data_IF_517171135771
#
_entry.id   IF_517171135771
#
_cell.length_a   1.000
_cell.length_b   1.000
_cell.length_c   1.000
_cell.angle_alpha   90.00
_cell.angle_beta   90.00
_cell.angle_gamma   90.00
#
_symmetry.space_group_name_H-M   'P 1'
#
loop_
_entity.id
_entity.type
_entity.pdbx_description
1 polymer ?
#
# COMPACT_ATOMS: atom_id res chain seq x y z
N UNK A 1 32.77 89.34 -12.68
CA UNK A 1 33.19 87.73 -13.36
C UNK A 1 33.90 87.16 -12.08
N UNK A 2 33.38 86.55 -11.02
CA UNK A 2 34.00 85.91 -10.24
C UNK A 2 32.88 84.34 -9.61
N UNK A 3 32.46 84.04 -10.50
CA UNK A 3 31.10 82.80 -10.11
C UNK A 3 31.75 81.30 -11.10
N UNK A 4 32.78 81.23 -11.78
CA UNK A 4 33.02 80.40 -12.59
C UNK A 4 33.64 78.96 -11.61
N UNK A 5 34.45 79.29 -10.90
CA UNK A 5 35.59 77.92 -10.57
C UNK A 5 34.51 77.64 -9.21
N UNK A 6 33.66 77.63 -8.77
CA UNK A 6 32.32 77.04 -7.80
C UNK A 6 31.51 75.94 -8.44
N UNK A 7 31.59 76.56 -9.30
CA UNK A 7 30.37 75.64 -10.60
C UNK A 7 31.27 74.37 -11.19
N UNK A 8 32.65 74.50 -11.47
CA UNK A 8 33.55 73.48 -11.89
C UNK A 8 33.99 72.39 -10.82
N UNK A 9 34.10 73.24 -9.57
CA UNK A 9 34.50 72.02 -8.71
C UNK A 9 33.09 71.31 -7.85
N UNK A 10 32.40 71.76 -8.21
CA UNK A 10 30.53 70.88 -7.82
C UNK A 10 30.20 70.19 -9.27
N UNK A 11 30.50 70.23 -10.23
CA UNK A 11 30.48 69.58 -11.21
C UNK A 11 31.22 67.94 -11.18
N UNK A 12 32.66 68.75 -10.87
CA UNK A 12 34.06 67.51 -10.77
C UNK A 12 33.10 66.78 -9.52
N UNK A 13 33.13 67.17 -7.98
CA UNK A 13 32.22 66.63 -7.30
C UNK A 13 31.62 65.36 -7.36
N UNK A 14 30.80 65.96 -8.30
CA UNK A 14 29.22 64.77 -8.95
C UNK A 14 29.70 63.87 -9.12
N UNK A 15 30.74 64.17 -10.29
CA UNK A 15 31.07 63.16 -11.33
C UNK A 15 32.27 62.16 -10.56
N UNK A 16 32.91 62.34 -9.84
CA UNK A 16 33.57 61.56 -8.61
C UNK A 16 32.68 60.88 -7.72
N UNK A 17 31.79 61.30 -7.13
CA UNK A 17 30.79 60.69 -6.15
C UNK A 17 29.53 59.95 -6.92
N UNK A 18 29.60 59.64 -8.61
CA UNK A 18 29.18 59.19 -9.30
C UNK A 18 29.89 57.83 -9.76
N UNK A 19 31.07 58.08 -10.37
CA UNK A 19 32.24 57.07 -9.70
C UNK A 19 32.06 56.18 -8.59
N UNK A 20 32.49 56.95 -7.49
CA UNK A 20 32.65 56.21 -6.46
C UNK A 20 31.14 54.72 -6.39
N UNK A 21 29.66 55.76 -6.58
CA UNK A 21 28.97 54.94 -6.26
C UNK A 21 28.85 53.57 -7.06
N UNK A 22 29.17 53.92 -8.24
CA UNK A 22 29.38 52.77 -9.42
C UNK A 22 30.29 51.86 -9.29
N UNK A 23 31.05 52.26 -8.98
CA UNK A 23 32.60 50.92 -7.91
C UNK A 23 31.87 50.55 -7.01
N UNK A 24 31.11 51.05 -6.35
CA UNK A 24 30.54 50.37 -4.84
C UNK A 24 29.32 49.44 -5.21
N UNK A 25 28.45 50.00 -6.12
CA UNK A 25 27.62 48.77 -6.52
C UNK A 25 28.23 48.05 -7.22
N UNK A 26 29.12 47.64 -8.26
CA UNK A 26 30.00 46.69 -8.73
C UNK A 26 30.61 46.05 -7.49
N UNK A 27 31.24 46.31 -6.63
CA UNK A 27 31.72 45.54 -5.51
C UNK A 27 30.52 44.68 -4.80
N UNK A 28 29.60 45.33 -4.71
CA UNK A 28 28.47 44.79 -4.53
C UNK A 28 27.98 43.55 -4.72
N UNK A 29 27.91 43.50 -6.40
CA UNK A 29 27.26 42.65 -7.12
C UNK A 29 28.17 41.45 -7.54
N UNK A 30 29.95 41.68 -7.12
CA UNK A 30 30.75 40.71 -7.01
C UNK A 30 30.63 40.10 -5.61
N UNK A 31 30.62 40.69 -4.90
CA UNK A 31 30.28 40.06 -2.92
C UNK A 31 29.17 39.07 -3.31
N UNK A 32 27.55 39.63 -3.73
CA UNK A 32 27.01 38.83 -3.72
C UNK A 32 27.22 37.17 -4.29
N UNK A 33 27.91 37.48 -5.54
CA UNK A 33 28.50 36.38 -6.50
C UNK A 33 29.40 35.12 -5.72
N UNK A 34 30.22 36.10 -5.06
CA UNK A 34 30.73 35.22 -4.29
C UNK A 34 30.57 34.48 -2.92
N UNK A 35 29.08 35.18 -2.35
CA UNK A 35 28.48 34.70 -1.16
C UNK A 35 27.53 33.58 -1.87
N UNK A 36 26.87 33.68 -2.83
CA UNK A 36 26.26 32.77 -3.74
C UNK A 36 26.75 31.29 -4.62
N UNK A 37 28.33 31.53 -4.50
CA UNK A 37 29.33 30.42 -5.05
C UNK A 37 29.61 29.94 -3.49
N UNK A 38 30.21 30.60 -3.14
CA UNK A 38 30.56 30.05 -1.68
C UNK A 38 29.69 29.03 -0.65
N UNK A 39 28.35 29.70 -0.72
CA UNK A 39 26.51 28.71 -0.45
C UNK A 39 26.87 27.46 -1.29
N UNK A 40 26.91 27.21 -2.70
CA UNK A 40 27.07 26.10 -3.56
C UNK A 40 27.70 25.27 -3.23
N UNK A 41 29.31 26.33 -2.94
CA UNK A 41 30.21 24.86 -2.49
C UNK A 41 30.00 24.22 -1.36
N UNK A 42 29.41 24.82 -0.29
CA UNK A 42 29.33 24.10 1.16
C UNK A 42 28.09 22.97 0.62
N UNK A 43 27.12 23.35 0.15
CA UNK A 43 25.89 22.18 -0.19
C UNK A 43 26.67 21.30 -1.15
N UNK A 44 27.25 21.32 -1.57
CA UNK A 44 28.64 20.65 -2.53
C UNK A 44 28.89 19.46 -1.53
N UNK A 45 29.54 19.98 -1.08
CA UNK A 45 30.48 19.90 0.33
C UNK A 45 29.95 18.79 1.15
N UNK A 46 28.75 19.11 1.82
CA UNK A 46 28.04 18.93 2.07
C UNK A 46 27.51 17.07 1.60
N UNK A 47 26.59 17.39 0.54
CA UNK A 47 26.30 16.21 0.17
C UNK A 47 27.48 15.03 -0.44
N UNK A 48 28.85 15.78 -0.54
CA UNK A 48 29.69 14.70 -0.57
C UNK A 48 30.19 13.74 0.64
N UNK A 49 29.80 14.83 1.68
CA UNK A 49 30.18 14.17 2.81
C UNK A 49 29.44 13.28 3.30
N UNK A 50 28.11 13.78 3.10
CA UNK A 50 27.08 12.75 3.54
C UNK A 50 27.18 11.22 2.88
N UNK A 51 27.13 11.30 1.75
CA UNK A 51 27.56 10.50 0.68
C UNK A 51 28.47 9.47 0.72
N UNK A 52 29.59 10.15 1.38
CA UNK A 52 30.87 8.88 1.79
C UNK A 52 30.76 8.56 3.46
N UNK A 53 29.54 9.20 4.26
CA UNK A 53 29.63 8.47 5.37
C UNK A 53 28.45 7.58 4.97
N UNK A 54 27.55 7.41 4.39
CA UNK A 54 26.44 6.41 3.99
C UNK A 54 27.16 5.13 3.04
N UNK A 55 28.14 5.47 2.03
CA UNK A 55 28.93 4.73 1.67
C UNK A 55 30.02 3.88 2.66
N UNK A 56 30.78 4.58 3.52
CA UNK A 56 31.75 3.90 4.93
C UNK A 56 30.21 3.16 5.79
N UNK A 57 29.32 3.69 6.32
CA UNK A 57 28.52 2.89 6.69
C UNK A 57 28.01 1.13 6.25
N UNK A 58 27.57 1.81 4.85
CA UNK A 58 26.98 0.27 3.70
C UNK A 58 28.10 -0.58 3.89
N UNK A 59 29.47 0.07 3.59
CA UNK A 59 30.43 -1.04 3.63
C UNK A 59 31.05 -1.36 5.21
N UNK A 60 31.00 -0.96 6.20
CA UNK A 60 31.24 -1.62 7.48
C UNK A 60 30.11 -2.51 7.93
N UNK A 61 29.11 -2.52 7.77
CA UNK A 61 27.58 -3.05 7.46
C UNK A 61 27.90 -4.15 6.80
N UNK A 62 28.04 -4.34 5.63
CA UNK A 62 28.91 -5.48 4.58
C UNK A 62 29.99 -6.19 5.11
N UNK A 63 30.70 -5.49 5.67
CA UNK A 63 31.85 -6.14 6.48
C UNK A 63 31.78 -6.76 8.13
N UNK A 64 30.61 -6.73 8.36
CA UNK A 64 30.35 -7.34 10.36
C UNK A 64 29.08 -8.52 9.36
N UNK A 65 28.19 -8.11 8.35
CA UNK A 65 27.40 -9.13 8.02
C UNK A 65 28.10 -10.42 7.76
N UNK A 66 27.52 -12.12 8.42
CA UNK A 66 27.75 -13.03 8.71
C UNK A 66 27.86 -13.92 6.86
N UNK A 67 26.36 -13.34 6.50
CA UNK A 67 25.50 -13.57 4.87
C UNK A 67 26.42 -12.72 4.13
N UNK A 68 26.93 -13.86 2.98
CA UNK A 68 27.24 -13.40 1.75
C UNK A 68 26.07 -12.45 0.79
N UNK A 69 25.10 -14.02 0.75
CA UNK A 69 23.78 -13.76 0.16
C UNK A 69 23.01 -14.21 1.52
N UNK A 70 21.64 -13.43 0.79
CA UNK A 70 20.34 -13.98 1.29
C UNK A 70 19.18 -13.75 0.17
N UNK A 71 17.95 -14.71 0.22
CA UNK A 71 16.72 -14.38 -0.75
C UNK A 71 16.06 -15.40 0.06
N UNK A 72 14.55 -15.00 -0.33
CA UNK A 72 13.16 -15.19 0.06
C UNK A 72 12.00 -15.89 -1.74
N UNK A 73 11.40 -16.52 -1.08
CA UNK A 73 10.36 -16.54 -1.99
C UNK A 73 9.01 -17.57 -1.45
N UNK A 74 7.95 -16.73 -1.46
CA UNK A 74 6.65 -17.71 -0.88
C UNK A 74 6.40 -18.75 -1.85
N UNK A 75 5.54 -19.85 -1.38
CA UNK A 75 5.14 -20.86 -2.09
C UNK A 75 3.78 -20.82 -1.80
N UNK A 76 3.12 -22.45 -1.29
CA UNK A 76 1.78 -21.96 -1.51
C UNK A 76 1.14 -21.62 0.03
N UNK A 77 -0.20 -21.00 -0.34
CA UNK A 77 -0.86 -20.34 0.77
C UNK A 77 -1.53 -21.54 1.43
N UNK A 78 -1.80 -21.65 2.18
CA UNK A 78 -2.96 -22.41 3.30
C UNK A 78 -3.92 -21.54 3.80
N UNK A 79 -5.11 -21.42 3.09
CA UNK A 79 -6.01 -20.64 3.65
C UNK A 79 -6.77 -21.22 5.37
N UNK A 80 -7.02 -22.06 5.15
CA UNK A 80 -7.65 -22.64 7.01
C UNK A 80 -6.90 -22.00 7.94
N UNK A 81 -5.77 -22.19 7.50
CA UNK A 81 -4.83 -22.01 9.05
C UNK A 81 -4.52 -20.16 8.83
N UNK A 82 -4.50 -19.75 7.34
CA UNK A 82 -4.31 -18.43 7.80
C UNK A 82 -2.61 -18.24 7.02
N UNK A 83 -2.07 -19.14 6.59
CA UNK A 83 -0.11 -19.16 6.49
C UNK A 83 0.09 -19.85 5.07
N UNK A 84 1.43 -18.70 5.00
CA UNK A 84 1.87 -19.32 3.60
C UNK A 84 3.12 -19.77 3.59
N UNK A 85 3.51 -20.46 3.01
CA UNK A 85 5.13 -21.19 2.72
C UNK A 85 5.79 -20.21 2.75
N UNK A 86 7.11 -19.43 3.55
CA UNK A 86 7.73 -18.52 3.05
C UNK A 86 9.37 -20.00 3.10
N UNK A 87 10.04 -20.05 1.59
CA UNK A 87 11.18 -20.47 1.55
C UNK A 87 12.49 -19.39 1.93
N UNK A 88 13.33 -19.02 2.98
CA UNK A 88 14.51 -18.89 3.25
C UNK A 88 15.56 -19.66 2.45
N UNK A 89 16.78 -18.32 2.20
CA UNK A 89 18.35 -18.99 1.83
C UNK A 89 18.83 -18.13 2.43
N UNK A 90 19.72 -18.91 2.71
CA UNK A 90 21.41 -18.11 3.31
C UNK A 90 22.60 -18.49 2.97
N UNK A 91 23.75 -17.74 2.32
CA UNK A 91 24.53 -18.08 2.02
C UNK A 91 25.79 -17.14 3.21
N UNK A 92 26.79 -18.15 4.04
CA UNK A 92 27.59 -17.22 4.95
C UNK A 92 28.81 -17.43 4.27
N UNK A 93 29.35 -16.14 4.71
CA UNK A 93 30.76 -16.56 4.34
C UNK A 93 31.68 -16.77 4.64
N UNK A 94 31.47 -17.24 5.75
CA UNK A 94 32.28 -18.41 6.65
C UNK A 94 31.44 -19.33 7.31
N UNK A 95 32.18 -20.71 7.18
CA UNK A 95 31.60 -21.43 7.69
C UNK A 95 31.95 -22.94 7.50
N UNK A 96 32.54 -23.86 8.26
CA UNK A 96 32.71 -24.96 8.45
C UNK A 96 31.91 -26.25 7.90
N UNK A 97 32.05 -26.92 6.74
CA UNK A 97 31.03 -27.67 6.08
C UNK A 97 31.33 -28.62 7.11
N UNK A 98 29.49 -29.22 7.37
CA UNK A 98 29.66 -30.64 8.41
C UNK A 98 29.62 -30.01 10.07
N UNK A 99 29.84 -29.26 10.30
CA UNK A 99 30.02 -28.83 11.63
C UNK A 99 29.05 -27.64 11.92
N UNK A 100 28.97 -26.22 11.17
CA UNK A 100 28.09 -25.36 11.14
C UNK A 100 26.28 -25.85 11.08
N UNK A 101 26.15 -25.35 12.28
CA UNK A 101 24.09 -25.33 12.16
C UNK A 101 23.68 -23.97 11.77
N UNK A 102 22.75 -23.91 10.92
CA UNK A 102 22.14 -22.58 10.69
C UNK A 102 20.69 -22.89 11.39
N UNK A 103 20.00 -21.83 11.78
CA UNK A 103 18.23 -21.71 12.40
C UNK A 103 18.17 -20.23 12.08
N UNK A 104 16.75 -20.51 11.17
CA UNK A 104 16.02 -19.09 11.11
C UNK A 104 14.65 -18.94 11.81
N UNK A 105 14.79 -17.93 12.25
CA UNK A 105 14.08 -17.09 13.17
C UNK A 105 13.12 -16.38 12.56
N UNK A 106 11.40 -16.17 13.12
CA UNK A 106 10.63 -15.27 12.62
C UNK A 106 9.36 -14.97 12.96
N UNK A 107 9.14 -13.44 13.94
CA UNK A 107 7.84 -14.12 14.72
C UNK A 107 8.08 -14.82 15.92
N UNK A 108 9.06 -15.45 16.42
CA UNK A 108 9.03 -15.89 17.41
C UNK A 108 9.15 -17.74 17.10
N UNK A 109 9.17 -17.91 15.74
CA UNK A 109 9.57 -19.21 15.42
C UNK A 109 10.43 -19.33 15.16
N UNK A 110 11.35 -21.05 15.30
CA UNK A 110 12.39 -21.12 14.73
C UNK A 110 11.93 -22.35 14.26
N UNK A 111 13.18 -22.23 13.07
CA UNK A 111 13.45 -23.24 11.85
C UNK A 111 14.30 -23.36 11.93
N UNK A 112 14.86 -24.79 12.10
CA UNK A 112 16.18 -25.27 11.22
C UNK A 112 16.98 -25.20 9.71
N UNK A 113 17.21 -24.82 9.69
CA UNK A 113 17.85 -24.74 7.90
C UNK A 113 18.71 -26.10 7.45
N UNK A 114 18.10 -26.54 6.22
CA UNK A 114 18.98 -27.60 5.86
C UNK A 114 20.35 -26.91 4.94
N UNK A 115 21.04 -27.44 4.69
CA UNK A 115 22.13 -27.00 3.83
C UNK A 115 22.65 -27.47 2.74
N UNK A 116 21.94 -26.72 1.06
CA UNK A 116 21.75 -27.68 0.21
C UNK A 116 22.61 -26.59 -0.52
N UNK A 117 23.51 -27.34 -1.79
CA UNK A 117 24.43 -26.69 -2.67
C UNK A 117 25.05 -25.29 -2.19
N UNK A 118 25.42 -25.44 -0.79
CA UNK A 118 26.39 -24.07 -0.61
C UNK A 118 25.40 -23.06 -0.04
N UNK A 119 24.56 -22.95 0.32
CA UNK A 119 23.61 -22.74 0.84
C UNK A 119 22.43 -23.29 2.24
N UNK A 120 22.10 -22.38 3.21
CA UNK A 120 21.28 -23.04 4.35
C UNK A 120 20.03 -22.51 3.75
N UNK A 121 19.04 -23.56 3.47
CA UNK A 121 17.61 -23.33 3.11
C UNK A 121 16.39 -23.72 4.37
N UNK A 122 15.77 -22.66 4.61
CA UNK A 122 14.40 -22.96 5.57
C UNK A 122 13.22 -22.51 4.80
N UNK A 123 12.02 -23.53 5.11
CA UNK A 123 11.20 -23.82 5.22
C UNK A 123 9.82 -23.75 6.05
N UNK A 124 9.06 -22.37 6.28
CA UNK A 124 8.48 -21.94 7.08
C UNK A 124 6.63 -21.62 6.84
N UNK A 125 5.87 -22.12 7.87
CA UNK A 125 4.70 -21.56 7.60
C UNK A 125 4.75 -20.32 8.45
N UNK A 126 4.14 -19.17 7.61
CA UNK A 126 4.10 -18.30 8.76
C UNK A 126 3.15 -17.57 8.61
N UNK A 127 2.27 -16.81 9.08
CA UNK A 127 1.10 -16.17 9.24
C UNK A 127 1.11 -15.04 8.29
N UNK A 128 -0.37 -14.99 7.01
CA UNK A 128 -0.23 -13.94 6.10
C UNK A 128 -0.53 -12.84 6.53
N UNK A 129 -1.53 -12.82 8.07
CA UNK A 129 -1.61 -11.14 8.50
C UNK A 129 -0.96 -10.78 9.78
N UNK A 130 -0.06 -11.12 9.75
CA UNK A 130 1.06 -11.07 11.00
C UNK A 130 1.67 -9.54 10.76
N UNK A 131 1.87 -8.41 11.75
CA UNK A 131 3.24 -7.35 11.34
C UNK A 131 4.26 -7.71 11.05
N UNK A 132 5.06 -7.15 10.36
CA UNK A 132 6.62 -7.83 10.08
C UNK A 132 7.23 -7.89 11.26
N UNK A 133 7.75 -8.79 11.13
CA UNK A 133 8.33 -9.28 12.95
C UNK A 133 9.69 -9.39 12.90
N UNK A 134 10.47 -9.29 13.67
CA UNK A 134 11.62 -9.66 14.23
C UNK A 134 12.37 -10.85 12.91
N UNK A 135 13.12 -10.65 12.06
CA UNK A 135 13.79 -11.83 11.30
C UNK A 135 14.89 -11.95 12.03
N UNK A 136 15.65 -13.03 11.92
CA UNK A 136 17.65 -13.45 12.50
C UNK A 136 17.97 -14.56 12.22
N UNK A 137 18.78 -14.85 11.96
CA UNK A 137 19.57 -16.36 11.47
C UNK A 137 20.49 -16.41 12.87
N UNK A 138 20.48 -17.74 13.07
CA UNK A 138 21.69 -18.31 13.86
C UNK A 138 22.64 -18.73 13.11
N UNK A 139 23.93 -18.78 13.20
CA UNK A 139 24.71 -20.13 13.07
C UNK A 139 25.71 -20.36 14.76
N UNK A 140 25.48 -21.49 14.17
CA UNK A 140 26.09 -22.20 15.30
C UNK A 140 27.41 -22.85 14.77
N UNK A 141 29.07 -22.93 15.28
CA UNK A 141 29.95 -23.51 14.74
C UNK A 141 30.80 -24.02 16.26
N UNK A 142 30.37 -25.33 16.94
CA UNK A 142 30.75 -25.56 17.79
C UNK A 142 30.19 -25.16 19.10
N UNK A 143 31.07 -24.21 19.94
CA UNK A 143 30.80 -23.49 20.88
C UNK A 143 30.18 -22.42 20.48
N UNK A 144 30.82 -22.11 19.43
CA UNK A 144 30.33 -20.25 18.87
C UNK A 144 29.11 -20.34 18.47
N UNK A 145 28.24 -19.08 18.97
CA UNK A 145 27.00 -18.95 18.43
C UNK A 145 27.15 -16.92 18.02
N UNK A 146 26.81 -17.59 16.81
CA UNK A 146 26.39 -16.00 15.62
C UNK A 146 25.36 -15.66 14.91
N UNK A 147 24.58 -14.57 15.33
CA UNK A 147 23.30 -13.85 14.85
C UNK A 147 23.42 -12.91 14.23
N UNK A 148 22.18 -12.84 13.31
CA UNK A 148 22.47 -11.71 12.36
C UNK A 148 21.40 -11.50 12.01
N UNK A 149 20.46 -10.12 12.26
CA UNK A 149 19.51 -9.67 12.07
C UNK A 149 19.37 -9.45 10.60
N UNK A 150 18.10 -9.60 10.06
CA UNK A 150 17.48 -9.64 8.92
C UNK A 150 16.60 -8.04 8.42
N UNK A 151 17.66 -7.69 7.01
CA UNK A 151 16.82 -6.65 6.79
C UNK A 151 16.09 -7.19 5.55
N UNK A 152 16.10 -8.23 5.78
CA UNK A 152 14.05 -8.43 4.18
C UNK A 152 13.34 -7.89 4.94
N UNK A 153 12.60 -7.41 4.18
CA UNK A 153 11.07 -6.79 3.90
C UNK A 153 10.04 -8.30 3.83
N UNK A 154 9.34 -8.93 4.97
CA UNK A 154 8.42 -9.62 4.69
C UNK A 154 7.56 -9.44 4.46
N UNK A 155 6.33 -9.62 3.24
CA UNK A 155 5.35 -8.66 3.38
C UNK A 155 4.66 -10.09 2.74
N UNK A 156 4.12 -11.36 3.61
CA UNK A 156 3.17 -12.17 2.98
C UNK A 156 1.79 -12.10 2.60
N UNK A 157 1.20 -10.91 3.23
CA UNK A 157 -0.20 -10.13 2.61
C UNK A 157 -0.29 -10.56 1.32
N UNK A 158 1.05 -9.45 0.79
CA UNK A 158 0.64 -8.98 -0.52
C UNK A 158 1.13 -9.66 -1.59
N UNK A 159 1.39 -11.03 -1.16
CA UNK A 159 1.76 -12.34 -2.04
C UNK A 159 0.56 -13.29 -1.79
N UNK A 160 -0.10 -13.19 -0.68
CA UNK A 160 -1.83 -14.37 -0.18
C UNK A 160 -2.66 -12.89 -1.44
N UNK A 161 -2.45 -11.73 -1.66
CA UNK A 161 -3.82 -10.95 -2.46
C UNK A 161 -3.25 -10.51 -3.56
N UNK A 162 -4.21 -10.61 -4.31
CA UNK A 162 -4.26 -10.16 -5.59
C UNK A 162 -5.06 -8.76 -4.88
N UNK A 163 -4.56 -7.79 -6.12
CA UNK A 163 -5.00 -6.46 -5.64
C UNK A 163 -6.49 -6.27 -6.42
N UNK A 164 -7.61 -5.99 -5.76
CA UNK A 164 -8.93 -5.87 -6.08
C UNK A 164 -9.31 -4.54 -5.74
N UNK A 165 -9.90 -3.92 -6.78
CA UNK A 165 -10.82 -2.61 -6.89
C UNK A 165 -12.07 -2.00 -6.82
N UNK A 166 -13.14 -2.38 -5.95
CA UNK A 166 -14.39 -2.61 -6.52
C UNK A 166 -14.69 -1.15 -6.37
N UNK A 167 -15.26 -0.24 -7.42
CA UNK A 167 -16.01 0.86 -7.55
C UNK A 167 -17.18 0.93 -8.12
N UNK A 168 -18.65 1.47 -7.37
CA UNK A 168 -19.39 2.25 -7.82
C UNK A 168 -19.15 3.43 -8.87
N UNK A 169 -19.67 3.64 -9.85
CA UNK A 169 -19.97 4.66 -11.12
C UNK A 169 -21.35 5.01 -11.12
N UNK A 170 -21.91 5.17 -9.79
CA UNK A 170 -23.10 5.71 -9.72
C UNK A 170 -23.29 6.79 -8.32
N UNK A 171 -25.23 7.11 -8.17
CA UNK A 171 -25.19 7.66 -6.72
C UNK A 171 -26.37 6.62 -6.57
N UNK A 172 -26.39 6.34 -5.19
CA UNK A 172 -27.92 5.87 -4.76
C UNK A 172 -28.48 7.05 -4.76
N UNK A 173 -30.11 6.18 -4.75
CA UNK A 173 -31.31 7.36 -4.41
C UNK A 173 -31.60 6.96 -2.88
N UNK A 174 -32.33 7.85 -1.93
CA UNK A 174 -32.78 7.93 -0.93
C UNK A 174 -33.97 8.51 -0.82
N UNK A 175 -35.08 7.27 -0.20
CA UNK A 175 -36.41 7.86 -0.16
C UNK A 175 -36.73 7.81 1.24
N UNK A 176 -37.34 8.57 1.87
CA UNK A 176 -37.53 8.40 3.47
C UNK A 176 -39.77 7.83 3.03
N UNK A 177 -39.63 6.72 3.91
CA UNK A 177 -41.05 6.16 4.02
C UNK A 177 -41.25 5.74 5.32
N UNK A 178 -42.56 5.80 5.59
CA UNK A 178 -42.75 5.91 7.01
C UNK A 178 -41.75 5.34 8.43
N UNK A 179 -40.91 5.33 8.90
CA UNK A 179 -40.22 5.10 9.92
C UNK A 179 -38.90 4.27 9.52
N UNK A 180 -38.76 4.19 8.11
CA UNK A 180 -37.89 3.75 7.18
C UNK A 180 -37.40 4.56 6.52
N UNK A 181 -35.67 4.27 5.82
CA UNK A 181 -35.13 4.82 4.22
C UNK A 181 -35.16 3.73 3.55
N UNK A 182 -35.49 3.95 2.56
CA UNK A 182 -35.65 3.57 1.27
C UNK A 182 -34.24 3.81 0.33
N UNK A 183 -33.62 2.84 0.39
CA UNK A 183 -32.10 2.95 -0.45
C UNK A 183 -32.47 2.06 -1.87
N UNK A 184 -32.29 2.38 -2.79
CA UNK A 184 -32.49 2.54 -4.16
C UNK A 184 -30.82 2.34 -5.09
N UNK A 185 -30.38 1.07 -4.69
CA UNK A 185 -29.41 1.10 -5.67
C UNK A 185 -29.22 0.66 -7.41
N UNK A 186 -29.28 1.89 -7.87
CA UNK A 186 -29.30 1.18 -9.32
C UNK A 186 -27.98 1.88 -10.11
N UNK A 187 -26.84 0.89 -9.66
CA UNK A 187 -25.42 2.10 -10.29
C UNK A 187 -24.32 0.72 -11.28
N UNK A 188 -23.49 1.48 -12.15
CA UNK A 188 -22.70 0.18 -12.82
C UNK A 188 -21.62 -0.03 -11.92
N UNK A 189 -21.38 -1.06 -11.90
CA UNK A 189 -19.82 -1.02 -10.71
C UNK A 189 -18.55 -1.92 -11.55
N UNK A 190 -17.40 -1.07 -11.42
CA UNK A 190 -16.21 -2.13 -11.75
C UNK A 190 -15.80 -2.45 -10.92
N UNK A 191 -15.12 -3.98 -11.42
CA UNK A 191 -14.19 -4.87 -10.27
C UNK A 191 -13.18 -4.96 -10.96
N UNK A 192 -12.08 -3.92 -10.49
CA UNK A 192 -10.53 -3.93 -11.51
C UNK A 192 -9.58 -4.85 -10.75
N UNK A 193 -8.30 -5.61 -11.54
CA UNK A 193 -7.74 -6.63 -10.72
C UNK A 193 -6.38 -6.11 -11.52
N UNK A 194 -5.43 -4.52 -10.99
CA UNK A 194 -4.49 -3.79 -12.18
C UNK A 194 -3.37 -4.79 -12.33
N UNK A 195 -3.46 -6.12 -11.55
CA UNK A 195 -2.23 -6.98 -11.62
C UNK A 195 -2.25 -7.98 -12.59
N UNK A 196 -3.88 -7.96 -13.51
CA UNK A 196 -4.77 -9.05 -13.77
C UNK A 196 -5.57 -9.76 -13.36
N UNK A 197 -6.47 -10.32 -13.86
CA UNK A 197 -7.26 -11.38 -13.04
C UNK A 197 -6.81 -12.35 -12.76
N UNK A 198 -6.86 -12.90 -11.46
CA UNK A 198 -6.08 -14.34 -10.64
C UNK A 198 -6.60 -15.26 -11.62
N UNK A 199 -5.64 -16.70 -11.79
CA UNK A 199 -5.98 -17.75 -12.89
C UNK A 199 -7.37 -18.41 -11.40
N UNK A 200 -7.00 -18.25 -9.76
CA UNK A 200 -7.80 -18.95 -9.14
C UNK A 200 -8.78 -18.25 -8.40
N UNK A 201 -9.48 -16.93 -9.00
CA UNK A 201 -10.45 -16.47 -9.07
C UNK A 201 -11.66 -17.54 -9.35
N UNK A 202 -12.76 -18.13 -8.20
CA UNK A 202 -13.48 -18.42 -8.24
C UNK A 202 -15.28 -17.87 -8.60
N UNK A 203 -15.06 -16.63 -7.65
CA UNK A 203 -16.58 -16.18 -7.74
C UNK A 203 -16.25 -14.55 -7.27
N UNK A 204 -17.60 -13.92 -8.11
CA UNK A 204 -17.88 -12.85 -7.46
C UNK A 204 -18.81 -12.09 -7.11
N UNK A 205 -19.25 -11.66 -5.77
CA UNK A 205 -21.02 -11.45 -4.88
C UNK A 205 -20.97 -9.87 -4.63
N UNK A 206 -22.13 -9.33 -5.17
CA UNK A 206 -22.82 -8.63 -4.06
C UNK A 206 -23.25 -8.64 -2.53
N UNK A 207 -23.06 -9.11 -1.62
CA UNK A 207 -23.68 -9.13 0.02
C UNK A 207 -24.29 -7.46 0.26
N UNK A 208 -25.70 -7.88 0.61
CA UNK A 208 -25.96 -6.64 1.41
C UNK A 208 -26.52 -7.23 3.01
N UNK A 209 -25.59 -6.54 3.57
CA UNK A 209 -26.03 -6.78 5.30
C UNK A 209 -26.70 -5.58 5.74
N UNK A 210 -28.22 -6.20 6.81
CA UNK A 210 -28.09 -4.89 7.61
C UNK A 210 -28.28 -5.19 9.23
N UNK A 211 -27.05 -4.62 9.83
CA UNK A 211 -27.27 -4.68 11.19
C UNK A 211 -26.08 -5.96 11.20
N UNK A 212 -25.30 -6.21 9.97
CA UNK A 212 -24.39 -7.53 10.27
C UNK A 212 -24.93 -8.45 9.92
N UNK A 213 -26.22 -8.48 9.29
CA UNK A 213 -27.03 -10.06 9.10
C UNK A 213 -26.96 -9.75 7.38
N UNK A 214 -26.44 -10.84 6.86
CA UNK A 214 -26.46 -11.02 5.50
C UNK A 214 -28.48 -10.68 4.80
N UNK A 215 -29.00 -9.64 4.04
CA UNK A 215 -30.26 -9.92 3.53
C UNK A 215 -30.42 -10.14 2.26
N UNK A 216 -29.85 -9.93 1.67
CA UNK A 216 -29.33 -10.35 0.09
C UNK A 216 -28.11 -10.55 -0.69
N UNK A 217 -27.93 -11.46 -1.50
CA UNK A 217 -26.66 -12.22 -2.22
C UNK A 217 -27.10 -12.01 -3.78
N UNK A 218 -26.06 -10.96 -4.64
CA UNK A 218 -26.33 -10.87 -5.98
C UNK A 218 -25.05 -11.80 -6.43
N UNK A 219 -24.90 -12.64 -7.06
CA UNK A 219 -24.04 -12.92 -7.72
C UNK A 219 -23.35 -12.38 -9.02
N UNK A 220 -22.43 -12.38 -9.46
CA UNK A 220 -21.64 -11.51 -10.78
C UNK A 220 -21.49 -13.05 -11.75
N UNK A 221 -22.04 -12.82 -12.96
CA UNK A 221 -21.63 -13.80 -14.18
C UNK A 221 -20.54 -13.06 -14.37
N UNK A 222 -19.01 -13.63 -14.62
CA UNK A 222 -18.37 -13.59 -14.83
C UNK A 222 -17.64 -13.40 -16.44
N UNK A 223 -18.60 -14.87 -17.16
CA UNK A 223 -18.27 -15.19 -18.28
C UNK A 223 -18.41 -14.21 -19.36
N UNK A 224 -17.95 -15.11 -20.48
CA UNK A 224 -17.21 -13.22 -21.27
C UNK A 224 -18.61 -12.87 -22.07
N UNK A 225 -19.51 -13.57 -22.43
CA UNK A 225 -21.06 -13.28 -23.23
C UNK A 225 -21.85 -12.12 -21.91
N UNK A 226 -21.88 -12.50 -20.80
CA UNK A 226 -22.68 -12.00 -19.79
C UNK A 226 -21.83 -10.69 -19.36
N UNK A 227 -20.83 -10.32 -19.41
CA UNK A 227 -19.85 -9.32 -19.42
C UNK A 227 -19.81 -8.29 -20.97
N UNK A 228 -20.16 -9.01 -21.66
CA UNK A 228 -20.41 -8.66 -23.69
C UNK A 228 -21.97 -7.95 -23.56
N UNK A 229 -23.01 -8.39 -22.65
CA UNK A 229 -23.84 -7.86 -22.28
C UNK A 229 -24.10 -6.69 -21.27
N UNK A 230 -23.56 -6.91 -20.59
CA UNK A 230 -23.31 -5.85 -19.18
C UNK A 230 -22.84 -3.90 -19.85
N UNK A 231 -21.98 -4.24 -20.51
CA UNK A 231 -21.47 -3.24 -21.14
C UNK A 231 -22.41 -2.69 -22.60
N UNK A 232 -23.24 -3.03 -22.73
CA UNK A 232 -24.15 -2.40 -23.93
C UNK A 232 -25.27 -1.99 -22.64
N UNK A 233 -25.49 -2.17 -20.99
CA UNK A 233 -26.59 -1.55 -20.93
C UNK A 233 -26.45 0.21 -20.68
N UNK A 234 -27.08 0.68 -20.72
CA UNK A 234 -27.33 2.31 -20.67
C UNK A 234 -26.36 2.84 -19.85
N UNK A 235 -26.55 2.18 -18.52
CA UNK A 235 -25.54 2.83 -17.73
C UNK A 235 -23.88 2.79 -17.68
N UNK A 236 -23.36 2.47 -18.59
CA UNK A 236 -22.07 2.52 -19.08
C UNK A 236 -22.18 3.26 -20.96
N UNK A 237 -23.19 3.42 -20.78
CA UNK A 237 -23.05 4.12 -22.36
C UNK A 237 -21.89 5.56 -22.15
N UNK A 238 -21.57 6.02 -22.97
CA UNK A 238 -20.50 7.01 -22.79
C UNK A 238 -19.07 7.19 -22.08
N UNK A 239 -18.86 5.71 -22.02
CA UNK A 239 -17.57 5.26 -20.82
C UNK A 239 -16.41 3.77 -22.10
N UNK A 240 -16.01 5.68 -23.22
CA UNK A 240 -14.90 4.69 -24.13
C UNK A 240 -13.99 4.30 -23.92
N UNK A 241 -13.52 4.32 -22.32
CA UNK A 241 -12.09 3.93 -21.75
C UNK A 241 -12.94 2.48 -21.06
N UNK A 242 -13.80 1.89 -20.77
CA UNK A 242 -14.00 0.62 -20.91
C UNK A 242 -14.13 -0.21 -22.02
N UNK A 243 -13.17 -1.40 -21.52
CA UNK A 243 -12.85 -2.25 -22.06
C UNK A 243 -12.51 -3.66 -21.49
N UNK A 244 -12.79 -4.96 -22.04
CA UNK A 244 -12.58 -6.10 -21.58
C UNK A 244 -11.05 -6.48 -22.13
N UNK A 245 -10.63 -5.85 -21.25
CA UNK A 245 -8.96 -6.14 -21.44
C UNK A 245 -8.22 -7.16 -20.56
N UNK A 246 -9.23 -7.84 -19.63
CA UNK A 246 -8.54 -8.99 -18.97
C UNK A 246 -8.56 -8.00 -17.61
N UNK A 247 -8.81 -6.88 -17.46
CA UNK A 247 -8.22 -6.53 -15.94
C UNK A 247 -9.87 -6.16 -15.06
N UNK A 248 -10.59 -6.49 -15.84
CA UNK A 248 -11.85 -5.77 -14.85
C UNK A 248 -13.05 -6.91 -15.32
N UNK A 249 -13.66 -6.80 -14.25
CA UNK A 249 -15.15 -7.41 -14.52
C UNK A 249 -16.19 -6.39 -14.40
N UNK A 250 -17.18 -6.25 -14.75
CA UNK A 250 -18.42 -5.18 -14.73
C UNK A 250 -19.96 -5.68 -14.28
N UNK A 251 -20.60 -5.18 -13.19
CA UNK A 251 -21.61 -5.26 -13.16
C UNK A 251 -22.90 -4.48 -13.05
N UNK A 252 -24.24 -4.17 -12.85
CA UNK A 252 -25.22 -3.40 -12.52
C UNK A 252 -25.63 -3.80 -11.11
N UNK A 253 -26.12 -3.32 -10.39
CA UNK A 253 -26.54 -3.41 -9.27
C UNK A 253 -27.61 -2.75 -9.02
N UNK A 254 -28.81 -3.31 -9.40
CA UNK A 254 -30.22 -2.86 -9.81
C UNK A 254 -30.98 -3.13 -8.23
N UNK A 255 -31.20 -2.98 -7.07
CA UNK A 255 -31.84 -3.08 -6.13
C UNK A 255 -32.67 -1.78 -5.15
N UNK A 256 -33.06 -2.49 -4.27
CA UNK A 256 -33.93 -1.63 -3.48
C UNK A 256 -34.08 -2.11 -2.06
N UNK A 257 -33.50 -1.49 -0.93
CA UNK A 257 -33.41 -2.18 0.44
C UNK A 257 -33.92 -1.31 1.39
N UNK A 258 -34.70 -1.92 2.11
CA UNK A 258 -35.67 -0.81 3.64
C UNK A 258 -34.67 -0.74 4.33
N UNK A 259 -34.27 0.42 5.13
CA UNK A 259 -33.65 0.46 6.27
C UNK A 259 -34.16 1.42 7.10
N UNK A 260 -34.63 0.28 8.64
CA UNK A 260 -35.85 0.81 9.30
C UNK A 260 -34.08 2.12 10.30
N UNK A 261 -35.53 2.63 11.03
CA UNK A 261 -35.01 3.74 11.74
C UNK A 261 -33.92 3.13 12.82
N UNK A 262 -32.56 3.98 12.62
CA UNK A 262 -31.51 3.35 13.55
C UNK A 262 -30.71 2.36 13.47
N UNK A 263 -31.13 1.66 12.06
CA UNK A 263 -30.60 0.32 11.64
C UNK A 263 -29.22 1.06 10.22
N UNK A 264 -28.29 -0.08 10.29
CA UNK A 264 -27.39 0.29 9.06
C UNK A 264 -27.50 -0.57 7.95
N UNK A 265 -27.29 -0.34 6.60
CA UNK A 265 -27.03 -1.24 5.66
C UNK A 265 -25.95 -1.24 5.33
N UNK A 266 -25.20 -2.07 5.22
CA UNK A 266 -23.68 -2.39 4.48
C UNK A 266 -23.87 -2.99 3.52
N UNK A 267 -23.11 -2.49 2.33
CA UNK A 267 -23.26 -3.16 1.23
C UNK A 267 -21.13 -3.54 0.50
N UNK A 268 -20.84 -4.94 0.89
CA UNK A 268 -19.70 -5.73 0.20
C UNK A 268 -19.67 -6.22 -1.65
N UNK A 269 -19.03 -6.00 -1.73
CA UNK A 269 -18.27 -7.12 -3.02
C UNK A 269 -17.35 -7.83 -2.03
N UNK A 270 -18.17 -9.49 -2.53
CA UNK A 270 -16.81 -10.74 -1.94
C UNK A 270 -16.67 -11.18 -3.38
N UNK A 271 -15.34 -11.63 -3.09
CA UNK A 271 -14.21 -12.28 -4.13
C UNK A 271 -13.70 -13.48 -3.41
N UNK A 272 -14.14 -14.57 -4.00
CA UNK A 272 -13.81 -15.80 -3.97
C UNK A 272 -12.88 -16.83 -4.28
N UNK A 273 -11.77 -17.19 -3.94
CA UNK A 273 -10.85 -17.83 -4.68
C UNK A 273 -10.83 -19.55 -4.37
N UNK A 274 -10.40 -20.18 -5.40
CA UNK A 274 -10.27 -21.42 -5.24
C UNK A 274 -9.81 -22.32 -3.99
N UNK A 275 -8.97 -21.50 -3.26
CA UNK A 275 -7.93 -22.00 -2.27
C UNK A 275 -9.05 -21.88 -1.23
N UNK A 276 -9.98 -21.03 -1.09
CA UNK A 276 -11.12 -20.78 0.21
C UNK A 276 -10.70 -20.06 0.54
N UNK A 277 -9.96 -19.01 0.45
CA UNK A 277 -10.68 -17.66 0.91
C UNK A 277 -11.43 -16.53 0.19
N UNK A 278 -11.78 -16.02 1.22
CA UNK A 278 -13.28 -14.98 0.63
C UNK A 278 -12.81 -13.55 1.05
N UNK A 279 -12.77 -12.75 0.32
CA UNK A 279 -12.33 -11.46 0.84
C UNK A 279 -13.99 -10.39 0.43
N UNK A 280 -13.80 -9.49 1.57
CA UNK A 280 -15.14 -9.14 1.85
C UNK A 280 -14.76 -7.28 1.89
N UNK A 281 -14.99 -6.66 0.44
CA UNK A 281 -14.76 -5.25 0.53
C UNK A 281 -15.97 -4.89 0.90
N UNK A 282 -15.73 -3.28 1.22
CA UNK A 282 -16.97 -2.73 2.04
C UNK A 282 -17.12 -1.48 0.78
N UNK A 283 -18.13 -1.54 0.29
CA UNK A 283 -18.72 -0.77 -1.03
C UNK A 283 -19.35 0.44 -0.39
N UNK A 284 -20.06 0.30 0.28
CA UNK A 284 -21.18 1.64 1.00
C UNK A 284 -21.67 0.98 1.88
N UNK A 285 -21.91 1.79 2.72
CA UNK A 285 -22.72 1.87 4.40
C UNK A 285 -23.52 3.24 4.51
N UNK A 286 -24.80 3.06 4.36
CA UNK A 286 -25.61 3.53 4.76
C UNK A 286 -26.48 3.71 6.25
N UNK A 287 -26.70 4.67 7.29
CA UNK A 287 -26.98 4.14 8.42
C UNK A 287 -28.60 5.20 8.32
N UNK A 288 -30.11 5.08 8.45
CA UNK A 288 -31.09 5.50 9.00
C UNK A 288 -30.62 5.83 10.59
N UNK A 289 -30.80 7.21 10.87
CA UNK A 289 -31.35 7.82 11.97
C UNK A 289 -32.44 7.42 12.81
N UNK A 290 -32.70 7.70 13.89
CA UNK A 290 -34.13 7.57 14.33
C UNK A 290 -35.33 7.97 14.13
N UNK A 291 -35.00 9.55 13.26
CA UNK A 291 -36.09 10.07 12.09
C UNK A 291 -35.79 9.02 11.06
N UNK A 292 -35.28 8.38 10.55
CA UNK A 292 -35.53 7.58 9.04
C UNK A 292 -34.52 8.41 8.42
N UNK A 293 -33.78 9.56 8.65
CA UNK A 293 -32.86 10.41 7.51
C UNK A 293 -31.53 9.86 7.46
N UNK A 294 -30.96 9.85 6.09
CA UNK A 294 -29.36 9.43 5.67
C UNK A 294 -28.77 9.83 6.80
N UNK A 295 -28.09 8.77 7.74
CA UNK A 295 -26.98 9.19 8.13
C UNK A 295 -25.74 8.39 7.38
N UNK A 296 -24.66 9.20 6.73
CA UNK A 296 -23.68 8.30 6.69
C UNK A 296 -23.02 8.30 7.76
N UNK A 297 -22.53 7.10 8.06
CA UNK A 297 -22.10 6.19 9.02
C UNK A 297 -20.59 6.76 8.26
N UNK A 298 -19.78 7.57 9.35
CA UNK A 298 -18.69 8.45 8.63
C UNK A 298 -18.18 7.89 7.35
N UNK A 299 -17.83 8.44 6.21
CA UNK A 299 -16.79 8.48 4.95
C UNK A 299 -15.80 7.69 5.54
N UNK A 300 -15.37 7.65 7.22
CA UNK A 300 -13.73 7.26 7.51
C UNK A 300 -13.86 5.61 7.53
N UNK A 301 -15.55 5.12 7.45
CA UNK A 301 -15.53 3.84 7.19
C UNK A 301 -15.11 2.96 6.01
N UNK A 302 -15.90 3.49 5.56
CA UNK A 302 -15.38 3.47 3.19
C UNK A 302 -14.06 4.05 2.87
N UNK A 303 -13.93 5.23 3.51
CA UNK A 303 -12.57 5.86 2.31
C UNK A 303 -11.27 5.55 3.47
N UNK A 304 -11.04 4.89 4.28
CA UNK A 304 -9.72 4.53 4.76
C UNK A 304 -9.85 2.83 4.39
N UNK A 305 -10.89 2.07 4.05
CA UNK A 305 -10.38 0.97 2.79
C UNK A 305 -10.50 0.59 1.95
N UNK A 306 -9.97 1.93 0.98
CA UNK A 306 -9.66 2.10 -0.50
C UNK A 306 -8.84 0.56 -1.18
N UNK A 307 -9.60 -0.15 -2.30
CA UNK A 307 -7.77 -1.36 -2.31
C UNK A 307 -8.11 -2.04 -1.50
N UNK A 308 -8.41 -2.34 -0.37
CA UNK A 308 -8.07 -3.33 0.95
C UNK A 308 -9.66 -3.70 1.53
N UNK A 309 -9.41 -5.47 1.73
CA UNK A 309 -10.72 -6.43 2.31
C UNK A 309 -10.62 -5.22 3.53
N UNK A 310 -12.50 -5.35 3.91
CA UNK A 310 -12.61 -4.91 5.50
C UNK A 310 -12.64 -6.57 6.58
N UNK A 311 -12.80 -7.58 5.63
CA UNK A 311 -12.88 -8.68 6.28
C UNK A 311 -11.96 -9.80 5.46
N UNK A 312 -11.74 -11.09 6.12
CA UNK A 312 -11.24 -12.22 5.50
C UNK A 312 -11.46 -13.22 5.92
N UNK A 313 -12.27 -13.71 5.37
CA UNK A 313 -12.54 -15.66 6.07
C UNK A 313 -12.12 -16.67 4.98
N UNK A 314 -12.37 -17.67 5.64
CA UNK A 314 -12.19 -18.46 5.12
C UNK A 314 -13.41 -19.44 4.88
N UNK A 315 -13.81 -19.41 3.41
CA UNK A 315 -15.26 -19.94 3.27
C UNK A 315 -16.07 -20.76 3.49
N UNK A 316 -15.36 -21.86 3.24
CA UNK A 316 -15.75 -23.32 4.05
C UNK A 316 -16.46 -22.80 5.53
N UNK A 317 -15.85 -22.51 5.74
CA UNK A 317 -15.96 -22.96 7.53
C UNK A 317 -16.69 -21.65 7.99
N UNK A 318 -16.47 -20.10 7.01
CA UNK A 318 -17.09 -18.73 7.70
C UNK A 318 -16.06 -18.35 8.77
N UNK A 319 -14.94 -19.40 9.32
CA UNK A 319 -13.80 -18.47 9.71
C UNK A 319 -13.40 -16.94 9.68
N UNK A 320 -13.70 -16.20 10.03
CA UNK A 320 -12.86 -14.96 10.12
C UNK A 320 -11.37 -15.13 10.23
N UNK A 321 -10.35 -14.87 9.44
CA UNK A 321 -9.14 -14.75 9.81
C UNK A 321 -8.64 -13.69 9.39
N UNK A 322 -9.28 -12.41 9.15
CA UNK A 322 -8.51 -11.01 9.42
C UNK A 322 -9.29 -9.77 9.53
N UNK A 323 -10.19 -8.58 10.34
CA UNK A 323 -10.36 -8.07 10.30
C UNK A 323 -10.08 -6.46 9.98
N UNK A 324 -10.55 -5.19 9.74
CA UNK A 324 -8.94 -4.35 8.95
C UNK A 324 -9.36 -3.07 10.21
N UNK A 325 -10.28 -3.38 10.94
CA UNK A 325 -10.64 -2.34 12.18
C UNK A 325 -10.03 -2.95 13.61
N UNK A 326 -10.03 -4.02 13.56
CA UNK A 326 -8.92 -4.66 14.48
C UNK A 326 -7.28 -4.54 14.55
N UNK A 327 -6.94 -3.75 13.53
CA UNK A 327 -5.45 -3.48 12.83
C UNK A 327 -5.55 -2.16 13.73
N UNK A 328 -6.31 -1.32 13.87
CA UNK A 328 -6.51 -0.12 13.87
C UNK A 328 -6.23 0.72 15.04
N UNK A 329 -6.11 -0.33 15.83
CA UNK A 329 -6.43 -0.05 17.75
C UNK A 329 -5.39 -0.51 18.18
N UNK A 330 -3.79 -0.94 17.94
CA UNK A 330 -3.12 -0.83 18.58
C UNK A 330 -1.66 -0.29 18.16
#
# INVERSE_FOLDING_TARGET
>A
MKKQPALILSAVSCVLTGVCLFELHSVKQELQQVRSLNSQHYSSLQMCIDGISGTVSDKLEQQQNLLAKTGFSYGAVNAENATILLRYTATPKEFAPGSTTAEFHYNGTTVPMAYENGQFIAEAEIPIFSETGDAFITLQDGDTLRTQALSDYFSPQYQAFSEFYPSFNGSCEFVREDGSLKVIEKQPVTMGFPSGVPEDLKSISFTAELDRKEIDRVAVDLSENAQNEILRDPLFTGREDLSLHGENYYAVLDKSYTVPAGKTLRIFADVEYENGLLYRYLMDCVSADQNAEVSYSSQDEVNNFWGQPRYIYYAPTHKLLWDALLQVGE
#
